data_IF_412367997415
#
_entry.id   IF_412367997415
#
_cell.length_a   1.000
_cell.length_b   1.000
_cell.length_c   1.000
_cell.angle_alpha   90.00
_cell.angle_beta   90.00
_cell.angle_gamma   90.00
#
_symmetry.space_group_name_H-M   'P 1'
#
loop_
_entity.id
_entity.type
_entity.pdbx_description
1 polymer ?
#
# COMPACT_ATOMS: atom_id res chain seq x y z
N UNK A 1 -27.12 1.85 -7.73
CA UNK A 1 -25.68 1.07 -8.04
C UNK A 1 -26.29 0.67 -9.60
N UNK A 2 -24.71 0.47 -10.18
CA UNK A 2 -24.93 -0.18 -11.40
C UNK A 2 -24.99 -2.04 -11.48
N UNK A 3 -25.68 -2.56 -12.78
CA UNK A 3 -25.81 -3.65 -12.69
C UNK A 3 -24.35 -4.13 -13.39
N UNK A 4 -24.18 -5.18 -12.76
CA UNK A 4 -23.36 -6.24 -13.48
C UNK A 4 -22.61 -5.89 -15.34
N UNK A 5 -23.72 -5.42 -16.52
CA UNK A 5 -23.23 -4.93 -17.74
C UNK A 5 -23.08 -3.59 -17.76
N UNK A 6 -23.30 -2.96 -16.80
CA UNK A 6 -23.29 -0.88 -16.77
C UNK A 6 -21.63 -1.13 -16.44
N UNK A 7 -21.24 -1.96 -15.33
CA UNK A 7 -19.86 -2.10 -14.75
C UNK A 7 -18.85 -2.60 -16.26
N UNK A 8 -19.51 -4.14 -16.79
CA UNK A 8 -18.62 -4.22 -17.86
C UNK A 8 -18.57 -3.61 -18.89
N UNK A 9 -19.71 -3.07 -19.36
CA UNK A 9 -19.60 -2.11 -20.31
C UNK A 9 -18.79 -0.49 -20.36
N UNK A 10 -18.30 0.02 -18.58
CA UNK A 10 -17.44 0.63 -18.76
C UNK A 10 -15.76 0.41 -18.36
N UNK A 11 -16.11 -0.73 -17.58
CA UNK A 11 -14.98 -1.38 -18.08
C UNK A 11 -14.03 -1.34 -19.56
N UNK A 12 -15.11 -2.34 -20.49
CA UNK A 12 -14.60 -2.83 -21.61
C UNK A 12 -14.09 -1.26 -22.54
N UNK A 13 -14.88 -0.14 -22.46
CA UNK A 13 -14.80 1.76 -23.15
C UNK A 13 -13.75 2.03 -22.68
N UNK A 14 -13.77 2.05 -20.93
CA UNK A 14 -12.25 2.14 -20.73
C UNK A 14 -10.69 1.16 -20.95
N UNK A 15 -11.46 0.51 -21.20
CA UNK A 15 -10.01 -0.68 -21.30
C UNK A 15 -9.66 -0.30 -23.26
N UNK A 16 -10.35 -0.05 -23.74
CA UNK A 16 -10.20 0.31 -24.91
C UNK A 16 -9.25 1.82 -25.25
N UNK A 17 -9.40 2.42 -24.13
CA UNK A 17 -8.99 3.56 -24.32
C UNK A 17 -7.61 3.48 -23.26
N UNK A 18 -7.32 2.74 -22.81
CA UNK A 18 -6.42 2.40 -21.65
C UNK A 18 -5.33 0.96 -21.81
N UNK A 19 -4.33 1.04 -22.02
CA UNK A 19 -3.48 -0.13 -21.91
C UNK A 19 -3.49 -0.94 -20.42
N UNK A 20 -4.58 -1.56 -19.98
CA UNK A 20 -4.33 -2.12 -18.36
C UNK A 20 -4.24 -3.11 -18.93
N UNK A 21 -3.55 -3.79 -18.09
CA UNK A 21 -3.20 -5.07 -17.68
C UNK A 21 -3.16 -5.59 -15.85
N UNK A 22 -3.61 -6.37 -15.55
CA UNK A 22 -4.15 -6.81 -13.80
C UNK A 22 -5.21 -7.22 -13.89
N UNK A 23 -6.04 -7.06 -12.70
CA UNK A 23 -7.56 -7.60 -12.09
C UNK A 23 -8.07 -6.22 -11.87
N UNK A 24 -9.47 -6.38 -11.87
CA UNK A 24 -10.81 -5.93 -11.51
C UNK A 24 -11.78 -6.61 -10.96
N UNK A 25 -11.58 -6.11 -9.12
CA UNK A 25 -12.85 -6.68 -9.08
C UNK A 25 -13.61 -5.63 -8.36
N UNK A 26 -15.33 -5.85 -8.49
CA UNK A 26 -16.16 -4.97 -7.77
C UNK A 26 -17.03 -6.03 -7.12
N UNK A 27 -17.23 -5.68 -5.94
CA UNK A 27 -18.27 -6.69 -4.51
C UNK A 27 -18.72 -5.13 -4.19
N UNK A 28 -20.52 -5.70 -4.10
CA UNK A 28 -21.75 -5.28 -3.49
C UNK A 28 -21.86 -6.06 -2.69
N UNK A 29 -22.61 -5.16 -1.30
CA UNK A 29 -23.71 -5.70 -0.27
C UNK A 29 -24.09 -7.40 -0.78
N UNK A 30 -24.76 -7.58 -1.86
CA UNK A 30 -24.86 -9.50 -2.28
C UNK A 30 -23.99 -10.34 -2.50
N UNK A 31 -22.67 -9.69 -2.98
CA UNK A 31 -21.59 -10.43 -3.40
C UNK A 31 -20.76 -10.31 -4.35
N UNK A 32 -19.77 -10.51 -4.89
CA UNK A 32 -19.32 -9.98 -6.37
C UNK A 32 -20.14 -9.68 -7.76
N UNK A 33 -19.38 -8.59 -8.08
CA UNK A 33 -20.79 -8.31 -9.08
C UNK A 33 -20.09 -8.09 -10.55
N UNK A 34 -18.79 -7.97 -10.39
CA UNK A 34 -17.47 -8.08 -11.31
C UNK A 34 -15.89 -8.57 -10.90
N UNK A 35 -15.53 -9.25 -11.24
CA UNK A 35 -14.14 -9.80 -11.64
C UNK A 35 -14.05 -10.23 -12.85
N UNK A 36 -12.75 -9.59 -13.26
CA UNK A 36 -11.84 -9.71 -14.54
C UNK A 36 -10.46 -9.57 -14.52
N UNK A 37 -9.75 -10.44 -15.35
CA UNK A 37 -8.31 -10.20 -15.74
C UNK A 37 -7.96 -9.95 -17.20
N UNK A 38 -7.02 -8.78 -17.37
CA UNK A 38 -6.37 -8.18 -18.61
C UNK A 38 -5.23 -8.13 -18.77
N UNK A 39 -4.81 -8.41 -19.79
CA UNK A 39 -3.66 -8.34 -20.39
C UNK A 39 -2.93 -9.95 -19.93
N UNK A 40 -1.28 -9.52 -19.66
CA UNK A 40 -0.41 -10.53 -19.72
C UNK A 40 0.22 -10.18 -18.11
N UNK A 41 0.32 -11.15 -17.47
CA UNK A 41 1.71 -11.51 -16.20
C UNK A 41 2.95 -11.56 -16.52
N UNK A 42 2.69 -12.47 -17.59
CA UNK A 42 4.34 -12.38 -18.11
C UNK A 42 4.39 -12.05 -19.59
N UNK A 43 4.61 -11.19 -20.25
CA UNK A 43 4.61 -10.63 -21.64
C UNK A 43 5.30 -11.26 -22.73
N UNK A 44 6.51 -11.65 -22.34
CA UNK A 44 7.39 -13.07 -23.03
C UNK A 44 7.22 -14.34 -23.06
N UNK A 45 6.18 -14.65 -22.05
CA UNK A 45 5.59 -15.96 -22.20
C UNK A 45 4.75 -16.36 -22.43
N UNK A 46 3.93 -15.25 -22.83
CA UNK A 46 2.31 -14.87 -23.53
C UNK A 46 1.42 -15.32 -22.36
N UNK A 47 1.83 -15.25 -21.25
CA UNK A 47 1.14 -15.50 -19.59
C UNK A 47 0.16 -14.37 -19.22
N UNK A 48 -1.62 -15.33 -19.49
CA UNK A 48 -2.38 -14.15 -19.11
C UNK A 48 -2.59 -14.01 -17.87
N UNK A 49 -2.45 -12.94 -17.81
CA UNK A 49 -3.60 -12.42 -16.24
C UNK A 49 -4.56 -13.24 -16.17
N UNK A 50 -4.71 -13.79 -14.60
CA UNK A 50 -5.95 -14.50 -14.43
C UNK A 50 -6.32 -14.28 -12.95
N UNK A 51 -7.59 -14.42 -12.14
CA UNK A 51 -8.26 -13.72 -11.09
C UNK A 51 -7.34 -14.04 -9.85
N UNK A 52 -6.43 -15.04 -10.06
CA UNK A 52 -5.58 -15.76 -9.51
C UNK A 52 -4.04 -15.50 -9.15
N UNK A 53 -4.13 -13.94 -10.14
CA UNK A 53 -2.76 -13.35 -10.19
C UNK A 53 -2.13 -12.95 -9.11
N UNK A 54 -1.28 -12.69 -8.62
CA UNK A 54 -0.24 -11.99 -7.65
C UNK A 54 0.32 -10.97 -8.26
N UNK A 55 -0.47 -9.90 -7.52
CA UNK A 55 0.55 -8.27 -7.92
C UNK A 55 1.41 -7.67 -7.15
N UNK A 56 2.29 -6.93 -7.13
CA UNK A 56 2.64 -5.96 -6.29
C UNK A 56 1.85 -4.83 -5.91
N UNK A 57 1.88 -4.34 -4.54
CA UNK A 57 0.93 -3.11 -4.73
C UNK A 57 1.67 -1.97 -4.30
N UNK A 58 2.95 -1.88 -4.38
CA UNK A 58 3.64 -0.70 -3.41
C UNK A 58 3.44 -0.33 -2.38
N UNK A 59 2.76 1.40 -2.51
CA UNK A 59 2.39 1.82 -0.61
C UNK A 59 0.88 1.14 -0.59
N UNK A 60 0.23 0.69 -1.18
CA UNK A 60 -0.87 0.08 -1.16
C UNK A 60 -0.91 -0.87 0.38
N UNK A 61 0.55 -1.68 0.49
CA UNK A 61 0.63 -2.22 1.62
C UNK A 61 0.91 -1.36 3.03
N UNK A 62 0.82 -0.24 3.22
CA UNK A 62 1.26 0.66 4.49
C UNK A 62 0.07 0.58 5.72
N UNK A 63 -1.21 0.21 4.81
CA UNK A 63 -2.63 -0.09 5.75
C UNK A 63 -1.92 -1.13 6.79
N UNK A 64 -1.07 -2.49 5.95
CA UNK A 64 -0.83 -3.76 7.03
C UNK A 64 0.52 -3.20 8.09
N UNK A 65 1.33 -2.64 8.15
CA UNK A 65 1.75 -2.05 8.81
C UNK A 65 1.29 -1.26 9.54
N UNK A 66 0.06 -0.35 9.42
CA UNK A 66 -0.75 0.14 10.76
C UNK A 66 -1.29 -0.80 11.40
N UNK A 67 -1.98 -1.45 10.89
CA UNK A 67 -2.90 -2.76 11.53
C UNK A 67 -1.79 -3.20 12.48
N UNK A 68 -0.40 -3.89 11.98
CA UNK A 68 0.33 -4.81 12.83
C UNK A 68 0.96 -3.69 13.98
N UNK A 69 0.80 -2.03 13.88
CA UNK A 69 1.16 -1.45 15.20
C UNK A 69 0.08 -1.34 15.70
N UNK A 70 -1.12 -1.35 15.35
CA UNK A 70 -2.98 -1.13 16.23
C UNK A 70 -2.62 -2.35 17.11
N UNK A 71 -2.40 -3.47 16.50
CA UNK A 71 -2.01 -4.86 17.23
C UNK A 71 -0.96 -5.11 18.52
N UNK A 72 -0.29 -4.53 18.69
CA UNK A 72 1.05 -4.03 19.59
C UNK A 72 0.43 -2.77 20.59
N UNK A 73 -0.63 -1.75 19.95
CA UNK A 73 -1.21 -1.03 20.71
C UNK A 73 -2.57 -1.76 21.31
N UNK A 74 -2.75 -2.10 21.22
CA UNK A 74 -4.48 -3.08 21.46
C UNK A 74 -3.61 -4.14 22.68
N UNK A 75 -2.49 -4.37 22.31
CA UNK A 75 -2.07 -5.78 23.27
C UNK A 75 -1.35 -5.22 24.20
N UNK A 76 -1.16 -3.74 24.51
CA UNK A 76 -0.43 -2.76 25.57
C UNK A 76 1.01 -2.75 25.64
N UNK A 77 1.55 -3.48 24.15
CA UNK A 77 3.11 -3.08 23.93
C UNK A 77 3.68 -1.67 23.82
N UNK A 78 3.09 -0.98 23.26
CA UNK A 78 3.21 0.44 23.21
C UNK A 78 1.57 1.35 23.43
N UNK A 79 1.99 2.82 23.11
CA UNK A 79 0.63 3.57 23.05
C UNK A 79 1.08 4.40 21.32
N UNK A 80 -0.19 4.80 21.04
CA UNK A 80 0.28 5.76 20.23
C UNK A 80 1.22 7.41 19.99
N UNK A 81 1.12 7.52 21.65
CA UNK A 81 1.90 8.54 22.16
C UNK A 81 3.39 7.88 22.52
N UNK A 82 3.58 6.65 22.23
CA UNK A 82 4.73 6.54 23.24
C UNK A 82 6.24 6.96 21.93
N UNK A 83 7.03 7.40 22.27
CA UNK A 83 8.34 8.09 21.47
C UNK A 83 9.32 7.41 20.53
N UNK A 84 9.47 7.44 19.92
CA UNK A 84 10.36 6.87 18.38
C UNK A 84 11.07 5.96 19.31
N UNK A 85 11.80 7.16 20.18
CA UNK A 85 13.17 6.86 20.85
C UNK A 85 13.08 5.83 21.93
N UNK A 86 11.78 5.11 22.28
CA UNK A 86 11.73 4.56 23.23
C UNK A 86 11.73 3.31 22.36
N UNK A 87 10.77 2.78 21.33
CA UNK A 87 10.85 1.75 20.84
C UNK A 87 11.41 0.91 19.90
N UNK A 88 12.84 1.72 19.90
CA UNK A 88 14.24 1.23 18.30
C UNK A 88 15.66 1.48 19.88
N UNK A 89 16.32 0.58 19.31
CA UNK A 89 17.78 0.57 19.66
C UNK A 89 18.55 1.52 18.73
N UNK A 90 17.70 1.67 17.39
CA UNK A 90 18.81 2.08 16.49
C UNK A 90 18.53 3.48 17.04
N UNK A 91 19.77 4.35 16.66
CA UNK A 91 20.16 5.65 16.98
C UNK A 91 19.85 6.32 15.90
N UNK A 92 19.52 7.78 16.27
CA UNK A 92 18.73 8.65 15.32
C UNK A 92 19.18 9.94 15.69
N UNK A 93 20.72 10.20 14.80
CA UNK A 93 20.89 11.61 15.94
C UNK A 93 20.51 12.91 15.80
N UNK A 94 20.12 13.25 15.10
CA UNK A 94 19.45 14.41 14.26
C UNK A 94 17.64 14.44 14.40
N UNK A 95 16.98 13.14 14.55
CA UNK A 95 15.92 13.26 14.74
C UNK A 95 15.20 13.95 16.01
N UNK A 96 14.17 14.61 16.18
CA UNK A 96 13.50 15.13 16.94
C UNK A 96 12.87 13.85 18.09
N UNK A 97 12.93 14.46 19.68
CA UNK A 97 12.89 13.32 20.44
C UNK A 97 11.28 12.86 20.85
N UNK A 98 10.57 13.99 20.50
CA UNK A 98 9.39 13.99 20.58
C UNK A 98 8.43 13.42 19.38
N UNK A 99 8.94 12.95 18.41
CA UNK A 99 8.70 12.42 17.47
C UNK A 99 7.18 10.86 18.33
N UNK A 100 6.52 10.33 17.67
CA UNK A 100 5.31 9.39 18.28
C UNK A 100 5.38 8.35 17.03
N UNK A 101 4.81 7.25 17.49
CA UNK A 101 4.03 6.24 17.04
C UNK A 101 2.65 6.94 16.08
N UNK A 102 2.32 7.89 16.49
CA UNK A 102 0.81 8.47 16.30
C UNK A 102 1.26 9.24 14.81
N UNK A 103 2.66 10.11 15.02
CA UNK A 103 3.19 10.93 14.01
C UNK A 103 3.78 10.75 12.95
N UNK A 104 4.62 9.24 13.27
CA UNK A 104 4.73 8.31 11.91
C UNK A 104 3.95 7.56 11.31
N UNK A 105 2.72 7.28 12.01
CA UNK A 105 1.22 6.42 11.15
C UNK A 105 0.87 7.19 10.43
N UNK A 106 0.65 8.78 10.45
CA UNK A 106 -0.07 9.71 10.38
C UNK A 106 0.65 10.90 9.15
N UNK A 107 2.24 10.49 8.90
CA UNK A 107 2.73 11.16 8.11
C UNK A 107 3.09 12.40 8.83
N UNK A 108 2.71 13.07 9.94
CA UNK A 108 3.13 13.88 10.21
C UNK A 108 4.57 14.53 11.59
N UNK A 109 5.56 13.56 11.32
CA UNK A 109 6.77 13.04 11.48
C UNK A 109 8.04 14.28 11.46
N UNK A 110 7.94 14.38 10.32
CA UNK A 110 9.22 15.64 10.49
C UNK A 110 10.26 14.80 9.76
N UNK A 111 10.35 13.79 9.99
CA UNK A 111 11.78 12.97 9.38
C UNK A 111 12.38 12.90 8.39
N UNK A 112 13.07 12.93 7.67
CA UNK A 112 13.69 12.95 6.12
C UNK A 112 13.21 11.85 5.71
N UNK A 113 12.94 11.59 4.14
CA UNK A 113 12.90 10.16 3.59
C UNK A 113 13.94 10.24 2.37
N UNK A 114 13.81 8.70 2.38
CA UNK A 114 15.00 8.50 1.34
C UNK A 114 13.89 8.62 -0.13
N UNK A 115 12.98 8.54 -0.33
CA UNK A 115 12.43 9.16 -1.68
C UNK A 115 11.10 9.97 -1.02
N UNK A 116 11.61 11.18 -1.38
CA UNK A 116 10.58 12.55 -1.08
C UNK A 116 9.65 12.70 -2.51
N UNK A 117 8.40 12.06 -2.53
CA UNK A 117 8.01 12.32 -3.59
C UNK A 117 7.25 13.51 -4.03
N UNK A 118 7.55 14.55 -3.04
CA UNK A 118 6.82 16.04 -3.15
C UNK A 118 7.92 16.67 -4.46
N UNK A 119 9.10 15.93 -4.28
CA UNK A 119 10.41 16.77 -5.04
C UNK A 119 11.25 15.76 -6.11
N UNK A 120 11.26 14.65 -6.16
CA UNK A 120 11.66 12.95 -6.68
C UNK A 120 10.43 12.58 -7.39
N UNK A 121 11.00 12.35 -8.64
CA UNK A 121 9.62 11.88 -9.70
C UNK A 121 10.28 10.42 -10.16
N UNK A 122 11.47 10.14 -10.07
CA UNK A 122 11.91 8.79 -10.56
C UNK A 122 12.86 8.23 -9.11
N UNK A 123 11.87 7.19 -9.08
CA UNK A 123 12.32 6.72 -7.50
C UNK A 123 13.10 5.46 -8.20
N UNK A 124 13.70 5.01 -9.61
CA UNK A 124 14.44 3.97 -9.91
C UNK A 124 16.24 4.43 -9.98
N UNK A 125 16.06 6.15 -9.62
CA UNK A 125 17.46 6.80 -9.63
C UNK A 125 18.29 6.35 -8.20
N UNK A 126 17.33 5.91 -7.20
CA UNK A 126 17.64 6.15 -6.40
C UNK A 126 18.83 4.76 -6.17
N UNK A 127 18.64 3.47 -7.13
CA UNK A 127 19.49 2.15 -7.17
C UNK A 127 20.66 2.36 -8.29
N UNK A 128 20.43 3.44 -8.90
CA UNK A 128 22.26 3.52 -9.63
C UNK A 128 23.04 4.05 -8.29
N UNK A 129 23.09 4.00 -7.14
CA UNK A 129 24.30 4.26 -6.55
C UNK A 129 23.68 3.52 -5.09
N UNK A 130 22.75 2.55 -4.86
CA UNK A 130 22.36 1.71 -4.05
C UNK A 130 21.77 0.55 -4.46
N UNK A 131 22.74 -0.88 -5.14
CA UNK A 131 22.34 -2.03 -5.52
C UNK A 131 20.78 -2.36 -4.78
N UNK A 132 19.78 -2.15 -5.44
CA UNK A 132 18.24 -3.15 -5.14
C UNK A 132 18.23 -3.60 -4.91
N UNK A 133 19.16 -4.97 -4.90
CA UNK A 133 19.39 -6.48 -4.54
C UNK A 133 19.90 -6.54 -3.21
N UNK A 134 20.16 -5.23 -2.30
CA UNK A 134 20.86 -5.68 -0.94
C UNK A 134 19.83 -5.45 -0.11
N UNK A 135 18.70 -4.52 -0.83
CA UNK A 135 17.50 -4.10 0.47
C UNK A 135 16.55 -5.60 0.27
N UNK A 136 17.23 -6.24 1.52
CA UNK A 136 16.82 -7.47 1.75
C UNK A 136 16.27 -7.42 3.21
N UNK A 137 15.62 -6.57 4.36
CA UNK A 137 15.20 -6.29 4.98
C UNK A 137 15.08 -4.81 5.46
N UNK A 138 14.45 -4.23 6.96
CA UNK A 138 14.26 -3.10 7.18
C UNK A 138 14.95 -2.10 7.56
N UNK A 139 16.33 -2.57 7.77
CA UNK A 139 17.22 -2.11 8.40
C UNK A 139 18.19 -1.76 7.33
N UNK A 140 18.29 -2.48 6.33
CA UNK A 140 19.15 -2.05 4.77
C UNK A 140 18.67 -0.59 4.20
N UNK A 141 17.51 0.03 4.95
CA UNK A 141 17.35 1.20 4.43
C UNK A 141 17.70 2.44 5.14
N UNK A 142 18.07 2.17 6.73
CA UNK A 142 18.48 3.19 7.25
C UNK A 142 19.22 4.38 6.71
N UNK A 143 20.49 3.37 5.70
CA UNK A 143 22.00 4.36 5.68
C UNK A 143 20.92 5.49 4.87
N UNK A 144 19.95 5.16 4.53
CA UNK A 144 19.36 6.29 3.26
C UNK A 144 18.53 7.60 3.80
N UNK A 145 18.31 7.39 5.47
CA UNK A 145 17.41 8.76 5.47
C UNK A 145 18.15 8.88 7.23
N UNK A 146 18.38 7.82 8.20
CA UNK A 146 18.78 7.69 9.48
C UNK A 146 19.31 9.09 10.02
N UNK A 147 20.57 9.48 9.46
CA UNK A 147 21.38 10.34 10.00
C UNK A 147 21.16 12.08 9.28
N UNK A 148 20.26 12.05 8.00
CA UNK A 148 19.57 13.11 7.58
C UNK A 148 19.29 13.90 8.85
N UNK A 149 19.20 15.55 9.09
CA UNK A 149 18.20 16.36 9.46
C UNK A 149 16.90 16.40 9.37
N UNK A 150 16.26 16.98 10.16
CA UNK A 150 14.30 17.12 10.58
C UNK A 150 14.02 17.80 9.18
N UNK A 151 13.09 17.60 8.50
CA UNK A 151 12.72 18.62 7.66
C UNK A 151 11.63 19.96 8.14
N UNK A 152 11.13 18.89 9.46
CA UNK A 152 10.01 19.73 9.97
C UNK A 152 9.87 19.49 11.52
N UNK A 153 8.90 20.23 12.02
CA UNK A 153 8.42 19.70 13.53
C UNK A 153 7.76 18.69 13.53
N UNK A 154 8.11 17.70 14.85
CA UNK A 154 6.47 16.60 14.46
C UNK A 154 5.69 17.26 15.08
N UNK A 155 4.42 16.61 14.04
CA UNK A 155 2.87 17.55 14.24
C UNK A 155 2.85 18.81 13.26
N UNK A 156 3.82 19.44 13.31
CA UNK A 156 3.26 20.53 12.66
C UNK A 156 2.75 20.43 11.24
N UNK A 157 2.61 19.21 10.55
CA UNK A 157 2.00 19.28 8.89
C UNK A 157 2.23 17.77 8.52
N UNK A 158 1.03 17.71 7.74
CA UNK A 158 1.34 16.62 6.38
C UNK A 158 2.22 16.74 6.10
N UNK A 159 3.40 15.53 5.53
CA UNK A 159 3.95 15.30 4.66
C UNK A 159 3.92 14.02 4.33
N UNK A 160 3.94 13.17 2.94
CA UNK A 160 4.19 11.92 3.10
C UNK A 160 5.37 11.02 3.04
N UNK A 161 5.74 10.26 3.70
CA UNK A 161 7.12 9.34 4.39
C UNK A 161 6.90 8.32 4.40
N UNK A 162 7.97 7.49 3.62
CA UNK A 162 8.20 6.03 3.17
C UNK A 162 9.22 6.38 4.16
N UNK A 163 10.20 6.28 4.25
CA UNK A 163 10.96 6.55 5.66
C UNK A 163 10.39 5.81 6.93
N UNK A 164 9.00 6.74 7.14
CA UNK A 164 8.48 6.78 8.46
C UNK A 164 8.12 5.34 8.23
N UNK A 165 7.24 4.45 7.69
CA UNK A 165 6.71 3.25 7.52
C UNK A 165 7.69 2.22 7.38
N UNK A 166 9.23 2.41 7.07
CA UNK A 166 10.44 1.97 7.52
C UNK A 166 10.32 1.47 8.80
N UNK A 167 10.73 2.75 9.76
CA UNK A 167 10.60 3.00 10.73
C UNK A 167 9.33 2.04 11.76
N UNK A 168 8.50 2.32 11.17
CA UNK A 168 7.35 1.56 11.84
C UNK A 168 7.09 0.05 11.49
N UNK A 169 8.15 -0.34 10.45
CA UNK A 169 8.39 -1.81 10.13
C UNK A 169 9.46 -2.25 11.67
N UNK A 170 10.26 -1.69 11.14
CA UNK A 170 11.40 -1.75 12.72
C UNK A 170 10.83 -1.76 14.13
N UNK A 171 9.83 -0.94 14.76
CA UNK A 171 9.47 -1.22 15.77
C UNK A 171 8.07 -2.56 15.93
N UNK A 172 8.10 -2.88 14.89
CA UNK A 172 7.32 -3.99 14.81
C UNK A 172 8.62 -5.28 15.27
N UNK A 173 9.26 -5.39 14.42
CA UNK A 173 10.57 -6.43 14.52
C UNK A 173 11.12 -6.62 15.60
N UNK A 174 11.24 -5.31 16.62
CA UNK A 174 12.03 -4.56 17.99
C UNK A 174 11.04 -5.54 18.72
N UNK A 175 9.79 -5.08 19.00
CA UNK A 175 9.10 -5.31 19.90
C UNK A 175 8.67 -6.37 19.63
N UNK A 176 8.43 -7.24 18.99
CA UNK A 176 7.88 -9.08 18.84
C UNK A 176 9.08 -9.96 17.90
N UNK A 177 10.28 -9.35 18.15
CA UNK A 177 11.35 -10.19 17.34
C UNK A 177 11.08 -11.23 16.41
N UNK A 178 10.08 -11.18 15.78
CA UNK A 178 9.69 -11.29 14.47
C UNK A 178 10.46 -10.65 13.75
N UNK A 179 10.40 -11.17 12.33
CA UNK A 179 10.93 -9.86 11.10
C UNK A 179 9.54 -9.46 10.50
N UNK A 180 9.25 -8.34 10.26
CA UNK A 180 8.39 -7.93 9.36
C UNK A 180 7.16 -8.05 8.83
N UNK A 181 8.18 -9.08 7.60
CA UNK A 181 6.95 -10.01 6.86
C UNK A 181 6.06 -10.80 7.34
N UNK A 182 7.13 -11.71 8.43
CA UNK A 182 7.11 -12.94 9.04
C UNK A 182 5.40 -12.59 10.28
N UNK A 183 5.65 -11.39 10.81
CA UNK A 183 4.56 -10.74 11.46
C UNK A 183 3.37 -10.70 11.00
N UNK A 184 3.23 -9.58 9.70
CA UNK A 184 2.20 -9.47 9.19
C UNK A 184 1.66 -10.57 8.35
N UNK A 185 2.39 -11.74 7.70
CA UNK A 185 1.87 -12.82 7.22
C UNK A 185 1.41 -13.69 8.34
N UNK A 186 1.74 -13.65 9.52
CA UNK A 186 1.19 -14.56 10.63
C UNK A 186 0.15 -13.84 11.28
N UNK A 187 -0.01 -12.85 11.51
CA UNK A 187 -1.07 -12.23 12.41
C UNK A 187 -1.91 -11.25 11.59
N UNK A 188 -2.24 -11.17 10.47
CA UNK A 188 -2.91 -10.68 9.07
C UNK A 188 -3.17 -11.54 8.34
N UNK A 189 -2.57 -12.08 7.27
CA UNK A 189 -2.93 -12.66 6.05
C UNK A 189 -3.34 -14.05 6.01
N UNK A 190 -2.90 -14.82 7.64
CA UNK A 190 -3.05 -16.38 7.65
C UNK A 190 -4.35 -16.06 8.35
N UNK A 191 -4.29 -15.43 9.42
CA UNK A 191 -5.94 -15.29 10.72
C UNK A 191 -7.18 -14.97 9.24
N UNK A 192 -6.68 -14.32 8.40
CA UNK A 192 -8.05 -13.86 7.25
C UNK A 192 -8.16 -14.33 6.33
N UNK A 193 -7.39 -15.73 6.02
CA UNK A 193 -7.49 -16.56 4.65
C UNK A 193 -6.60 -15.83 3.39
N UNK A 194 -5.77 -14.83 3.40
CA UNK A 194 -4.89 -14.21 2.61
C UNK A 194 -3.98 -15.09 2.18
N UNK A 195 -4.25 -16.55 1.66
CA UNK A 195 -3.42 -17.46 1.24
C UNK A 195 -2.09 -17.07 0.20
N UNK A 196 -2.74 -16.53 -0.72
CA UNK A 196 -1.98 -16.16 -1.97
C UNK A 196 -1.30 -14.45 -1.74
N UNK A 197 -1.36 -14.31 -0.83
CA UNK A 197 0.05 -12.72 -0.59
C UNK A 197 0.89 -12.91 0.21
N UNK A 198 1.67 -11.90 0.50
CA UNK A 198 2.99 -12.00 1.16
C UNK A 198 3.98 -10.88 0.55
N UNK A 199 5.37 -10.86 0.89
CA UNK A 199 6.79 -10.23 0.34
C UNK A 199 7.47 -10.97 -0.36
N UNK A 200 7.15 -11.43 -1.39
CA UNK A 200 8.07 -12.46 -2.72
C UNK A 200 9.42 -11.12 -2.87
N UNK A 201 10.58 -12.30 -2.60
CA UNK A 201 11.78 -11.42 -3.70
C UNK A 201 11.09 -11.93 -4.58
N UNK A 202 12.23 -10.97 -5.49
CA UNK A 202 11.77 -10.61 -6.72
C UNK A 202 12.82 -12.35 -7.52
N UNK A 203 13.72 -12.22 -7.26
CA UNK A 203 14.13 -13.65 -7.43
C UNK A 203 14.05 -14.78 -7.07
N UNK A 204 12.66 -14.99 -6.86
CA UNK A 204 12.00 -16.10 -5.71
C UNK A 204 10.79 -15.80 -6.24
N UNK A 205 10.20 -15.51 -7.08
CA UNK A 205 9.05 -15.24 -7.45
C UNK A 205 8.06 -16.15 -7.42
N UNK A 206 6.87 -16.38 -6.53
CA UNK A 206 6.63 -18.14 -7.08
C UNK A 206 5.21 -18.28 -7.68
N UNK A 207 4.90 -18.81 -8.21
CA UNK A 207 4.00 -18.97 -9.64
C UNK A 207 2.83 -18.26 -9.32
N UNK A 208 1.98 -17.78 -10.81
CA UNK A 208 0.99 -17.26 -10.62
C UNK A 208 1.13 -15.65 -9.94
N UNK A 209 2.47 -15.06 -10.36
CA UNK A 209 2.73 -13.70 -9.65
C UNK A 209 2.82 -12.88 -10.74
N UNK A 210 2.64 -12.17 -10.82
CA UNK A 210 3.06 -10.56 -12.51
C UNK A 210 4.16 -10.21 -12.22
N UNK A 211 4.77 -9.99 -13.21
CA UNK A 211 5.95 -9.41 -13.81
C UNK A 211 5.54 -7.73 -13.69
N UNK A 212 6.45 -6.90 -12.82
CA UNK A 212 5.88 -5.12 -13.00
C UNK A 212 6.36 -4.70 -14.86
N UNK A 213 5.65 -3.85 -15.64
CA UNK A 213 6.12 -3.56 -17.05
C UNK A 213 6.29 -1.73 -16.78
N UNK A 214 7.83 -1.36 -17.02
CA UNK A 214 7.94 -0.28 -17.16
C UNK A 214 7.86 0.35 -19.00
N UNK A 215 7.46 1.09 -19.25
CA UNK A 215 7.14 1.48 -20.45
C UNK A 215 8.40 2.68 -20.88
N UNK A 216 9.05 1.89 -21.65
CA UNK A 216 9.88 3.16 -22.58
C UNK A 216 9.29 4.43 -23.58
N UNK A 217 8.51 5.17 -23.24
CA UNK A 217 8.24 6.38 -23.65
C UNK A 217 9.15 6.67 -25.52
N UNK A 218 9.97 6.15 -25.55
CA UNK A 218 11.08 6.77 -26.77
C UNK A 218 10.84 5.80 -27.42
N UNK A 219 11.80 4.68 -27.04
CA UNK A 219 11.42 3.49 -28.00
C UNK A 219 10.28 2.84 -28.21
N UNK A 220 9.25 3.05 -27.35
CA UNK A 220 8.03 2.52 -27.66
C UNK A 220 8.16 0.90 -27.23
N UNK A 221 9.32 0.47 -26.22
CA UNK A 221 9.81 -0.90 -25.95
C UNK A 221 9.23 -0.73 -23.86
N UNK A 222 9.56 -1.86 -23.81
CA UNK A 222 9.35 -2.20 -21.99
C UNK A 222 9.86 -3.30 -21.46
N UNK A 223 10.65 -2.36 -20.18
CA UNK A 223 11.19 -3.56 -19.71
C UNK A 223 10.51 -4.24 -18.23
N UNK A 224 10.92 -5.41 -17.24
CA UNK A 224 10.42 -5.66 -15.99
C UNK A 224 11.02 -4.18 -15.13
N UNK A 225 10.60 -4.33 -14.30
CA UNK A 225 11.01 -3.40 -12.98
C UNK A 225 11.63 -4.20 -11.97
N UNK A 226 12.62 -5.35 -12.62
CA UNK A 226 13.77 -6.13 -11.42
C UNK A 226 14.52 -5.36 -10.89
N UNK A 227 14.98 -4.07 -11.33
CA UNK A 227 15.72 -2.97 -11.29
C UNK A 227 15.46 -1.68 -11.09
N UNK A 228 14.49 -1.54 -10.50
CA UNK A 228 13.96 -0.17 -10.33
C UNK A 228 12.70 -0.56 -9.11
N UNK A 229 12.92 -1.57 -8.73
CA UNK A 229 12.24 -1.37 -6.58
C UNK A 229 13.23 -2.39 -6.19
N UNK A 230 12.98 -2.36 -4.80
CA UNK A 230 13.40 -2.91 -3.80
C UNK A 230 13.53 -4.59 -3.79
N UNK A 231 14.74 -5.54 -3.67
CA UNK A 231 14.32 -7.19 -4.31
C UNK A 231 13.32 -7.87 -3.09
N UNK A 232 13.03 -6.73 -2.36
CA UNK A 232 11.87 -7.66 -1.60
C UNK A 232 10.85 -6.76 -1.08
N UNK A 233 9.45 -6.67 -1.27
CA UNK A 233 8.75 -5.68 -0.10
C UNK A 233 9.05 -5.76 1.34
N UNK A 234 8.43 -4.68 1.94
CA UNK A 234 9.12 -4.19 3.56
C UNK A 234 7.31 -3.33 3.90
N UNK A 235 7.55 -2.70 4.95
CA UNK A 235 6.73 -2.03 5.95
C UNK A 235 6.36 -0.77 4.71
N UNK A 236 6.71 -0.22 4.34
CA UNK A 236 6.40 1.08 3.46
C UNK A 236 5.41 0.59 1.97
N UNK A 237 5.77 -0.26 1.36
CA UNK A 237 5.57 -0.90 0.11
C UNK A 237 5.86 -2.39 -0.71
N UNK A 238 5.37 -2.46 -1.48
CA UNK A 238 6.13 -4.22 -1.92
C UNK A 238 5.17 -5.14 -1.53
N UNK A 239 4.19 -5.35 -0.80
CA UNK A 239 3.74 -6.66 -0.74
C UNK A 239 2.91 -7.41 -1.98
N UNK A 240 2.73 -8.34 -2.41
CA UNK A 240 1.89 -8.68 -3.27
C UNK A 240 1.00 -9.38 -3.12
N UNK A 241 -0.44 -9.04 -3.68
CA UNK A 241 -1.89 -9.93 -3.43
C UNK A 241 -2.75 -10.02 -4.76
N UNK A 242 -3.28 -11.19 -4.48
CA UNK A 242 -4.88 -11.23 -5.13
C UNK A 242 -5.74 -10.43 -5.12
N UNK A 243 -6.30 -10.18 -5.84
CA UNK A 243 -7.55 -8.94 -5.86
C UNK A 243 -8.75 -9.85 -4.59
N UNK A 244 -9.11 -10.71 -4.57
CA UNK A 244 -9.92 -11.66 -3.83
C UNK A 244 -9.10 -11.43 -2.27
N UNK A 245 -7.73 -11.89 -2.29
CA UNK A 245 -7.72 -11.65 -1.14
C UNK A 245 -7.47 -10.66 -0.62
N UNK A 246 -7.38 -9.22 -1.17
CA UNK A 246 -7.34 -8.08 -0.79
C UNK A 246 -8.82 -7.28 -0.41
N UNK A 247 -9.98 -8.42 -0.87
CA UNK A 247 -11.40 -8.41 -1.04
C UNK A 247 -11.21 -8.89 0.27
N UNK A 248 -10.57 -10.17 0.79
CA UNK A 248 -11.20 -10.73 2.45
C UNK A 248 -10.61 -9.53 3.44
N UNK A 249 -9.61 -8.99 3.11
CA UNK A 249 -8.68 -7.77 4.09
C UNK A 249 -9.85 -7.21 4.42
N UNK A 250 -10.43 -6.44 3.75
CA UNK A 250 -11.01 -5.06 3.46
C UNK A 250 -12.33 -5.83 4.75
N UNK A 251 -12.89 -6.91 4.05
CA UNK A 251 -13.81 -7.70 5.40
C UNK A 251 -13.84 -7.83 6.47
N UNK A 252 -12.33 -8.16 6.56
CA UNK A 252 -12.46 -8.73 7.65
C UNK A 252 -12.38 -7.31 8.78
N UNK A 253 -11.68 -6.16 8.51
CA UNK A 253 -11.12 -4.99 8.90
C UNK A 253 -12.52 -4.95 9.30
N UNK A 254 -13.51 -4.42 8.32
CA UNK A 254 -14.65 -3.60 8.34
C UNK A 254 -15.61 -4.80 9.36
N UNK A 255 -15.09 -6.00 9.48
CA UNK A 255 -15.75 -6.99 10.69
C UNK A 255 -15.10 -6.79 12.13
N UNK A 256 -13.99 -6.23 11.88
CA UNK A 256 -13.13 -6.67 13.15
C UNK A 256 -12.65 -7.76 13.39
N UNK A 257 -12.70 -8.04 12.91
CA UNK A 257 -11.65 -9.34 12.55
C UNK A 257 -10.18 -9.51 12.64
N UNK A 258 -9.94 -8.45 12.70
CA UNK A 258 -8.01 -8.28 12.94
C UNK A 258 -7.90 -7.46 13.55
N UNK A 259 -8.17 -6.44 14.28
CA UNK A 259 -7.93 -5.94 15.80
C UNK A 259 -9.70 -4.97 15.94
N UNK A 260 -9.49 -5.14 17.10
CA UNK A 260 -11.45 -4.96 17.88
C UNK A 260 -11.82 -3.34 17.14
N UNK A 261 -12.99 -3.56 17.17
CA UNK A 261 -13.67 -2.15 16.95
C UNK A 261 -13.38 -0.66 17.35
N UNK A 262 -12.77 -0.76 18.59
CA UNK A 262 -12.02 0.35 19.22
C UNK A 262 -11.09 0.65 17.70
N UNK A 263 -10.20 -0.12 18.08
CA UNK A 263 -8.52 0.26 17.28
C UNK A 263 -9.33 -0.07 15.69
N UNK A 264 -9.89 -0.62 15.04
CA UNK A 264 -10.51 -0.25 13.87
C UNK A 264 -10.80 1.26 13.46
N UNK A 265 -11.90 1.30 14.35
CA UNK A 265 -12.54 2.84 14.78
C UNK A 265 -11.42 4.16 14.91
N UNK A 266 -10.18 3.73 15.92
CA UNK A 266 -9.03 5.01 15.60
C UNK A 266 -8.53 4.70 13.70
N UNK A 267 -8.02 3.56 13.56
CA UNK A 267 -7.20 3.75 12.43
C UNK A 267 -7.99 4.36 10.95
N UNK A 268 -9.60 4.09 11.50
CA UNK A 268 -10.43 4.85 10.40
C UNK A 268 -10.97 6.61 10.93
N UNK A 269 -10.00 6.92 11.78
CA UNK A 269 -10.42 8.07 11.55
C UNK A 269 -9.30 9.17 11.14
N UNK A 270 -9.89 10.35 10.99
CA UNK A 270 -9.91 11.38 9.95
C UNK A 270 -8.56 11.93 11.21
N UNK A 271 -7.20 11.62 10.90
CA UNK A 271 -6.47 12.77 12.08
C UNK A 271 -5.90 13.68 11.83
N UNK A 272 -5.47 13.61 10.27
CA UNK A 272 -4.87 14.66 9.58
C UNK A 272 -5.07 14.90 8.44
N UNK A 273 -5.80 16.36 8.24
CA UNK A 273 -6.52 17.01 6.95
C UNK A 273 -5.37 17.34 5.82
N UNK A 274 -5.19 16.52 4.97
CA UNK A 274 -4.43 16.57 3.68
C UNK A 274 -4.86 17.59 2.96
N UNK A 275 -5.61 17.56 2.54
CA UNK A 275 -6.68 18.79 1.18
C UNK A 275 -7.98 18.81 2.00
N UNK A 276 -8.68 19.74 1.10
CA UNK A 276 -10.06 19.82 0.84
C UNK A 276 -11.03 18.46 1.66
N UNK A 277 -11.49 17.88 0.80
CA UNK A 277 -11.89 16.58 0.43
C UNK A 277 -11.08 15.52 0.87
N UNK A 278 -9.75 15.41 1.57
CA UNK A 278 -9.12 14.29 1.77
C UNK A 278 -8.42 14.30 3.16
N UNK A 279 -8.37 13.35 4.06
CA UNK A 279 -7.91 13.32 5.20
C UNK A 279 -6.70 12.15 5.11
N UNK A 280 -6.48 11.81 6.20
CA UNK A 280 -5.09 10.56 6.45
C UNK A 280 -5.56 10.10 7.81
N UNK A 281 -6.03 8.85 7.93
CA UNK A 281 -5.52 7.73 8.88
C UNK A 281 -4.75 7.37 9.73
N UNK A 282 -4.29 6.37 10.15
CA UNK A 282 -3.55 5.63 10.64
C UNK A 282 -3.31 4.39 8.86
N UNK A 283 -2.34 4.98 7.87
CA UNK A 283 -2.33 4.37 6.84
C UNK A 283 -2.83 3.65 5.71
N UNK A 284 -4.20 5.11 6.02
CA UNK A 284 -5.10 4.99 5.34
C UNK A 284 -5.70 6.25 4.52
N UNK A 285 -6.00 6.70 3.33
CA UNK A 285 -6.89 7.66 2.80
C UNK A 285 -8.28 7.72 3.12
N UNK A 286 -8.84 8.85 3.46
CA UNK A 286 -10.21 9.15 3.97
C UNK A 286 -10.27 9.97 2.66
N UNK A 287 -11.12 9.94 1.88
CA UNK A 287 -11.48 10.92 0.91
C UNK A 287 -13.22 11.64 1.48
N UNK A 288 -13.97 12.61 1.62
CA UNK A 288 -15.01 13.22 2.00
C UNK A 288 -15.59 13.93 1.22
N UNK A 289 -16.96 13.41 1.17
CA UNK A 289 -17.99 14.37 -0.17
C UNK A 289 -19.17 14.89 1.18
N UNK A 290 -19.02 16.08 0.97
CA UNK A 290 -20.99 17.23 1.18
C UNK A 290 -20.47 16.91 3.08
N UNK A 291 -18.89 16.85 3.84
CA UNK A 291 -18.53 17.03 5.19
C UNK A 291 -18.68 14.98 5.40
N UNK A 292 -19.44 14.44 4.43
CA UNK A 292 -19.50 13.00 5.02
C UNK A 292 -18.68 11.85 4.32
N UNK A 293 -17.67 10.78 4.78
CA UNK A 293 -17.08 9.73 4.60
C UNK A 293 -18.03 9.13 3.15
N UNK A 294 -16.61 9.47 2.04
CA UNK A 294 -17.06 8.75 0.76
C UNK A 294 -16.29 7.55 0.71
N UNK A 295 -15.20 7.07 0.90
CA UNK A 295 -14.58 6.12 0.80
C UNK A 295 -13.46 6.00 1.94
N UNK A 296 -12.91 5.10 2.33
CA UNK A 296 -11.74 4.71 2.92
C UNK A 296 -10.98 3.65 1.83
N UNK A 297 -9.56 4.56 1.33
CA UNK A 297 -9.02 3.95 -0.25
C UNK A 297 -7.34 3.45 0.56
N UNK A 298 -6.80 2.89 -0.14
CA UNK A 298 -5.18 2.44 -0.50
C UNK A 298 -4.53 2.64 -1.84
N UNK A 299 -3.40 2.80 -1.72
CA UNK A 299 -2.95 3.18 -3.16
C UNK A 299 -1.29 2.99 -2.93
N UNK A 300 -0.83 2.33 -4.62
CA UNK A 300 0.49 1.99 -4.67
C UNK A 300 0.63 2.49 -6.17
N UNK A 301 2.07 3.58 -6.02
CA UNK A 301 2.63 3.32 -7.40
C UNK A 301 3.90 2.63 -7.40
N UNK A 302 4.98 1.89 -8.23
CA UNK A 302 5.66 1.70 -8.26
C UNK A 302 6.21 1.95 -10.08
N UNK A 303 7.76 1.95 -10.52
CA UNK A 303 8.15 1.59 -11.72
C UNK A 303 7.11 0.08 -11.80
N UNK A 304 6.36 0.04 -13.17
CA UNK A 304 5.74 -0.95 -13.13
C UNK A 304 4.73 -1.76 -12.45
N UNK A 305 4.41 -0.91 -11.91
CA UNK A 305 3.16 -1.45 -10.69
C UNK A 305 2.08 -0.28 -10.86
N UNK A 306 1.12 -0.21 -10.26
CA UNK A 306 -0.26 0.49 -9.82
C UNK A 306 -1.34 -0.17 -9.08
N UNK A 307 -1.86 0.42 -8.60
CA UNK A 307 -2.87 0.10 -7.22
C UNK A 307 -3.59 1.10 -6.76
N UNK A 308 -4.78 0.50 -7.11
CA UNK A 308 -6.25 1.02 -6.23
C UNK A 308 -7.02 0.64 -5.41
N UNK A 309 -7.86 0.38 -4.24
CA UNK A 309 -8.72 0.06 -3.67
C UNK A 309 -9.09 0.65 -2.79
N UNK A 310 -10.67 0.56 -2.42
CA UNK A 310 -11.47 1.53 -1.87
C UNK A 310 -12.91 0.64 -1.17
N UNK A 311 -12.89 1.30 -0.13
CA UNK A 311 -14.46 0.82 0.22
C UNK A 311 -15.17 1.85 0.53
N UNK A 312 -16.22 1.75 -0.03
CA UNK A 312 -17.39 3.18 0.16
C UNK A 312 -18.81 2.62 1.07
N UNK A 313 -18.25 3.23 2.16
CA UNK A 313 -19.33 2.35 3.31
C UNK A 313 -21.06 2.39 3.23
N UNK A 314 -21.54 3.78 3.09
CA UNK A 314 -22.82 4.37 2.49
C UNK A 314 -23.49 3.17 1.50
N UNK A 315 -22.61 3.03 0.00
CA UNK A 315 -23.45 2.13 -0.87
C UNK A 315 -22.69 0.82 -0.43
N UNK A 316 -21.63 0.07 0.55
CA UNK A 316 -21.64 -1.24 1.03
C UNK A 316 -20.79 -1.70 -0.59
N UNK A 317 -19.85 -1.02 -1.31
CA UNK A 317 -19.03 -1.24 -2.30
C UNK A 317 -17.58 -1.30 -1.88
N UNK A 318 -17.24 -2.26 -2.60
CA UNK A 318 -15.93 -2.42 -2.24
C UNK A 318 -14.55 -2.50 -3.76
N UNK A 319 -14.02 -1.85 -4.33
CA UNK A 319 -13.07 -2.07 -5.43
C UNK A 319 -12.13 -2.36 -4.72
N UNK A 320 -11.30 -3.41 -5.74
CA UNK A 320 -9.82 -3.77 -5.87
C UNK A 320 -9.27 -3.70 -7.48
N UNK A 321 -8.57 -3.39 -7.51
CA UNK A 321 -8.00 -2.73 -8.91
C UNK A 321 -6.22 -3.11 -8.75
N UNK A 322 -5.36 -4.44 -8.89
CA UNK A 322 -4.00 -4.06 -9.01
C UNK A 322 -3.68 -4.09 -10.21
N UNK A 323 -2.98 -3.74 -10.93
CA UNK A 323 -2.01 -3.89 -12.30
C UNK A 323 -1.14 -4.04 -12.11
N UNK A 324 -0.12 -4.44 -13.22
CA UNK A 324 1.62 -5.01 -13.19
C UNK A 324 2.27 -3.82 -14.75
N UNK A 325 1.49 -2.65 -14.33
CA UNK A 325 1.93 -1.65 -15.43
C UNK A 325 1.59 -0.02 -14.38
N UNK A 326 2.51 0.72 -14.26
CA UNK A 326 2.45 2.20 -14.01
C UNK A 326 1.33 2.73 -13.71
N UNK A 327 0.38 2.54 -14.48
CA UNK A 327 -0.97 3.06 -14.65
C UNK A 327 -2.02 2.77 -15.19
N UNK A 328 -3.12 3.52 -15.01
CA UNK A 328 -4.37 2.18 -15.24
C UNK A 328 -5.55 2.44 -14.14
N UNK A 329 -5.30 1.77 -13.01
CA UNK A 329 -6.44 1.90 -11.71
C UNK A 329 -7.01 2.92 -11.77
N UNK A 330 -6.51 3.85 -11.41
CA UNK A 330 -7.35 5.09 -10.85
C UNK A 330 -8.06 5.75 -12.04
N UNK A 331 -7.82 5.43 -13.74
CA UNK A 331 -8.77 5.80 -14.05
C UNK A 331 -9.99 4.85 -14.23
N UNK A 332 -9.80 3.57 -14.26
CA UNK A 332 -10.59 2.83 -14.69
C UNK A 332 -11.88 2.94 -12.90
N UNK A 333 -10.96 3.30 -11.70
CA UNK A 333 -11.74 4.10 -10.60
C UNK A 333 -12.61 5.22 -10.97
N UNK A 334 -12.53 6.35 -11.24
CA UNK A 334 -12.71 7.03 -11.49
C UNK A 334 -14.28 6.86 -12.38
N UNK A 335 -13.73 6.10 -13.26
CA UNK A 335 -15.16 6.03 -13.97
C UNK A 335 -15.93 4.90 -13.75
N UNK A 336 -15.39 4.08 -13.10
CA UNK A 336 -16.69 3.01 -12.02
C UNK A 336 -17.07 4.42 -10.87
N UNK A 337 -16.73 5.07 -9.94
CA UNK A 337 -17.26 6.02 -9.29
C UNK A 337 -18.20 7.43 -9.72
N UNK A 338 -17.24 7.75 -11.09
CA UNK A 338 -18.43 8.57 -11.88
C UNK A 338 -20.08 8.86 -11.88
N UNK A 339 -20.48 7.58 -11.56
CA UNK A 339 -21.85 7.16 -11.48
C UNK A 339 -22.57 6.63 -9.52
N UNK A 340 -21.13 7.00 -8.67
CA UNK A 340 -21.86 6.99 -7.02
C UNK A 340 -22.03 8.05 -6.37
#
# INVERSE_FOLDING_TARGET
MKTKDQIDNIVKETYRHIDFSGVILVKEKKGIVYEEAFGYANRNECINNTRQTRFGIASGCKIFTAIGICQLVENGVITFQTKLKECLSVNFPNFNEDITIHHLLTHSSGIPDYFDESIMDNFEDLWKQTPMYLLKSLKDFLPLFQNRDMMYAPGSKFHYNNAGFIILGLIIEEQTGLKFTEYIEKNIFNPIGMNHSGYFSLDRLPRQTALGYIKDEISQTWRTNAYSIPIKGGSDGGAFITASDMLKFWEALFNYEIISQEYTKILLTPHIQVNNNQSYGYGIWIETRENKIFKYHVMGYDPGVSFRSAVYPDLGITLVIPSNKEAGPEKLMIEIEGDF
#
